data_IF_093361960445
#
_entry.id   IF_093361960445
#
_cell.length_a   1.000
_cell.length_b   1.000
_cell.length_c   1.000
_cell.angle_alpha   90.00
_cell.angle_beta   90.00
_cell.angle_gamma   90.00
#
_symmetry.space_group_name_H-M   'P 1'
#
loop_
_entity.id
_entity.type
_entity.pdbx_description
1 polymer ?
#
# COMPACT_ATOMS: atom_id res chain seq x y z
N UNK A 1 -10.39 29.61 -62.45
CA UNK A 1 -11.00 28.89 -61.01
C UNK A 1 -9.90 27.64 -60.64
N UNK A 2 -8.98 28.04 -59.32
CA UNK A 2 -8.05 27.59 -58.84
C UNK A 2 -8.30 26.41 -57.85
N UNK A 3 -8.23 25.20 -57.69
CA UNK A 3 -8.44 24.21 -57.14
C UNK A 3 -7.65 24.02 -56.04
N UNK A 4 -8.74 24.19 -54.58
CA UNK A 4 -8.15 24.18 -53.51
C UNK A 4 -7.79 22.30 -53.08
N UNK A 5 -6.83 21.53 -53.48
CA UNK A 5 -6.95 20.32 -52.84
C UNK A 5 -6.45 20.50 -51.17
N UNK A 6 -7.87 19.98 -50.38
CA UNK A 6 -7.53 20.18 -48.91
C UNK A 6 -7.19 18.44 -48.43
N UNK A 7 -5.81 18.28 -48.18
CA UNK A 7 -5.49 17.14 -47.56
C UNK A 7 -6.04 17.35 -45.80
N UNK A 8 -6.70 16.44 -45.94
CA UNK A 8 -7.10 15.98 -44.43
C UNK A 8 -5.78 15.25 -43.83
N UNK A 9 -4.94 15.59 -43.39
CA UNK A 9 -4.08 14.90 -42.61
C UNK A 9 -4.67 13.72 -41.17
N UNK A 10 -4.39 13.05 -41.53
CA UNK A 10 -5.16 11.75 -40.53
C UNK A 10 -3.99 11.87 -38.96
N UNK A 11 -4.80 12.69 -37.91
CA UNK A 11 -4.18 12.68 -36.77
C UNK A 11 -4.01 11.20 -36.47
N UNK A 12 -2.99 10.51 -36.30
CA UNK A 12 -2.90 9.33 -35.32
C UNK A 12 -2.38 9.64 -33.48
N UNK A 13 -3.56 9.31 -32.72
CA UNK A 13 -3.31 10.16 -31.69
C UNK A 13 -2.96 8.49 -31.00
N UNK A 14 -1.33 8.26 -30.73
CA UNK A 14 -0.86 7.30 -29.81
C UNK A 14 -1.64 7.70 -28.67
N UNK A 15 -2.70 6.75 -27.99
CA UNK A 15 -3.07 6.55 -26.77
C UNK A 15 -2.10 5.82 -26.25
N UNK A 16 -1.44 6.74 -25.39
CA UNK A 16 -0.68 5.92 -24.54
C UNK A 16 -1.66 5.30 -22.74
N UNK A 17 -2.33 4.18 -22.71
CA UNK A 17 -3.14 3.91 -21.84
C UNK A 17 -2.00 3.59 -20.50
N UNK A 18 -1.75 4.95 -19.89
CA UNK A 18 -1.00 4.75 -18.95
C UNK A 18 -1.88 4.26 -17.40
N UNK A 19 -1.99 2.76 -16.79
CA UNK A 19 -2.38 2.57 -15.78
C UNK A 19 -2.56 3.15 -14.55
N UNK A 20 -3.76 3.53 -14.41
CA UNK A 20 -4.61 4.86 -13.40
C UNK A 20 -4.05 4.27 -11.63
N UNK A 21 -3.94 5.46 -10.80
CA UNK A 21 -3.27 4.52 -9.69
C UNK A 21 -4.94 3.90 -9.06
N UNK A 22 -4.51 2.93 -8.18
CA UNK A 22 -5.57 2.55 -7.30
C UNK A 22 -6.43 3.24 -6.67
N UNK A 23 -5.77 4.52 -5.92
CA UNK A 23 -6.42 5.50 -5.56
C UNK A 23 -6.74 6.86 -5.78
N UNK A 24 -7.95 7.33 -5.80
CA UNK A 24 -7.65 8.91 -5.83
C UNK A 24 -7.77 9.91 -5.17
N UNK A 25 -6.36 10.63 -5.46
CA UNK A 25 -5.73 11.31 -4.19
C UNK A 25 -6.52 13.04 -3.98
N UNK A 26 -7.24 13.36 -3.05
CA UNK A 26 -7.90 14.92 -2.50
C UNK A 26 -6.87 15.36 -1.22
N UNK A 27 -6.38 15.97 -1.53
CA UNK A 27 -6.24 17.53 -0.53
C UNK A 27 -7.31 18.11 0.22
N UNK A 28 -7.18 18.61 1.57
CA UNK A 28 -8.89 19.42 1.75
C UNK A 28 -8.34 19.91 3.01
N UNK A 29 -9.19 20.43 3.72
CA UNK A 29 -8.64 20.91 5.12
C UNK A 29 -10.42 20.20 5.85
N UNK A 30 -9.91 20.02 7.17
CA UNK A 30 -10.69 19.81 8.19
C UNK A 30 -10.05 19.54 9.81
N UNK A 31 -10.75 20.51 10.61
CA UNK A 31 -10.26 20.75 12.36
C UNK A 31 -10.06 19.23 12.71
N UNK A 32 -8.33 19.52 12.89
CA UNK A 32 -7.36 19.08 13.81
C UNK A 32 -7.99 18.64 15.40
N UNK A 33 -8.55 17.68 15.86
CA UNK A 33 -8.82 17.69 17.32
C UNK A 33 -8.56 15.61 17.81
N UNK A 34 -7.95 16.01 18.73
CA UNK A 34 -7.66 15.01 19.65
C UNK A 34 -8.55 13.49 19.50
N UNK A 35 -7.93 12.34 19.36
CA UNK A 35 -8.67 11.10 19.66
C UNK A 35 -9.60 11.60 21.05
N UNK A 36 -10.44 11.71 21.01
CA UNK A 36 -11.59 11.46 22.57
C UNK A 36 -11.55 10.00 23.18
N UNK A 37 -10.91 10.00 24.22
CA UNK A 37 -11.19 8.49 24.65
C UNK A 37 -10.82 7.75 24.26
N UNK A 38 -8.85 7.49 23.79
CA UNK A 38 -8.61 6.38 23.18
C UNK A 38 -8.09 5.39 24.05
N UNK A 39 -7.44 4.10 23.05
CA UNK A 39 -6.46 3.40 23.78
C UNK A 39 -5.11 3.64 23.28
N UNK A 40 -4.20 3.77 24.76
CA UNK A 40 -3.25 4.20 24.29
C UNK A 40 -2.32 2.85 24.29
N UNK A 41 -1.26 2.56 23.08
CA UNK A 41 -0.63 1.65 22.73
C UNK A 41 0.65 1.59 23.69
N UNK A 42 1.15 2.64 24.13
CA UNK A 42 2.09 2.48 25.13
C UNK A 42 2.12 2.71 26.45
N UNK A 43 0.59 2.39 26.68
CA UNK A 43 -0.14 2.43 28.17
C UNK A 43 0.37 4.22 28.70
N UNK A 44 1.67 4.21 29.53
CA UNK A 44 2.25 4.96 30.31
C UNK A 44 3.77 5.16 30.23
N UNK A 45 4.40 3.91 29.43
CA UNK A 45 5.81 3.99 29.14
C UNK A 45 6.10 4.72 27.91
N UNK A 46 7.50 5.75 28.81
CA UNK A 46 8.03 6.52 27.12
C UNK A 46 8.86 5.79 26.50
N UNK A 47 9.09 5.86 25.38
CA UNK A 47 9.48 5.31 24.04
C UNK A 47 10.47 5.98 23.23
N UNK A 48 11.30 5.22 22.67
CA UNK A 48 12.17 5.38 21.56
C UNK A 48 12.58 4.75 20.49
N UNK A 49 12.65 3.08 20.53
CA UNK A 49 12.61 1.77 19.66
C UNK A 49 12.05 1.61 20.17
N UNK A 50 10.47 1.45 20.48
CA UNK A 50 10.22 0.44 20.78
C UNK A 50 8.65 -0.06 20.59
N UNK A 51 8.49 -1.04 20.19
CA UNK A 51 7.18 -1.78 19.16
C UNK A 51 5.98 -1.75 20.25
N UNK A 52 4.80 -1.52 19.84
CA UNK A 52 3.64 -1.85 20.06
C UNK A 52 2.52 -2.27 19.38
N UNK A 53 2.37 -3.35 19.82
CA UNK A 53 1.42 -4.31 19.33
C UNK A 53 1.82 -5.95 19.13
N UNK A 54 0.97 -6.11 17.91
CA UNK A 54 0.54 -6.18 17.11
C UNK A 54 -1.04 -6.24 17.54
N UNK A 55 -2.27 -5.57 17.06
CA UNK A 55 -3.14 -5.30 17.82
C UNK A 55 -4.18 -5.78 17.15
N UNK A 56 -5.39 -6.22 16.89
CA UNK A 56 -6.32 -7.01 16.40
C UNK A 56 -7.24 -5.73 16.28
N UNK A 57 -7.75 -5.62 14.51
CA UNK A 57 -8.59 -4.37 14.31
C UNK A 57 -9.99 -4.94 14.10
N UNK A 58 -10.80 -4.31 14.37
CA UNK A 58 -12.22 -4.93 14.34
C UNK A 58 -12.79 -5.45 13.13
N UNK A 59 -11.92 -4.65 12.30
CA UNK A 59 -12.37 -4.85 10.38
C UNK A 59 -11.26 -5.00 9.76
N UNK A 60 -11.04 -5.75 9.30
CA UNK A 60 -9.70 -6.02 7.86
C UNK A 60 -10.13 -5.00 7.06
N UNK A 61 -8.48 -4.02 7.83
CA UNK A 61 -8.05 -2.89 7.17
C UNK A 61 -7.52 -3.44 5.48
N UNK A 62 -8.02 -2.18 4.76
CA UNK A 62 -7.57 -2.84 3.13
C UNK A 62 -6.44 -1.53 2.41
N UNK A 63 -5.68 -1.79 2.15
CA UNK A 63 -4.49 -1.46 1.35
C UNK A 63 -3.94 -1.90 -0.03
N UNK A 64 -4.24 -1.52 -1.57
CA UNK A 64 -3.76 -1.69 -2.40
C UNK A 64 -4.22 -3.19 -2.78
N UNK A 65 -5.39 -3.49 -2.33
CA UNK A 65 -6.25 -4.96 -2.93
C UNK A 65 -6.31 -5.71 -2.22
N UNK A 66 -5.42 -5.77 -0.91
CA UNK A 66 -5.17 -6.61 0.06
C UNK A 66 -5.89 -6.01 1.53
N UNK A 67 -6.13 -7.07 2.60
CA UNK A 67 -6.49 -6.40 3.68
C UNK A 67 -5.80 -7.12 4.87
N UNK A 68 -6.02 -6.58 6.14
CA UNK A 68 -4.99 -6.36 6.90
C UNK A 68 -5.81 -6.83 8.29
N UNK A 69 -5.64 -8.05 8.93
CA UNK A 69 -6.13 -7.88 10.44
C UNK A 69 -6.45 -7.09 11.31
N UNK A 70 -4.80 -6.75 11.33
CA UNK A 70 -4.03 -6.23 12.92
C UNK A 70 -3.42 -5.02 12.24
N UNK A 71 -2.99 -4.21 13.40
CA UNK A 71 -2.24 -3.10 13.29
C UNK A 71 -1.04 -2.56 14.37
N UNK A 72 -0.46 -1.93 14.17
CA UNK A 72 0.94 -1.65 15.38
C UNK A 72 1.33 -0.09 15.40
N UNK A 73 2.84 -0.28 16.00
CA UNK A 73 3.37 0.78 15.82
C UNK A 73 5.11 -0.11 16.06
N UNK A 74 5.52 0.19 15.26
CA UNK A 74 7.33 -0.32 14.87
C UNK A 74 8.14 0.80 14.71
N UNK A 75 9.29 0.71 15.32
CA UNK A 75 10.15 1.76 15.07
C UNK A 75 9.45 3.25 15.54
N UNK A 76 9.63 3.72 13.84
CA UNK A 76 9.09 5.44 13.75
C UNK A 76 7.69 5.83 13.02
N UNK A 77 7.00 3.83 13.27
CA UNK A 77 5.65 4.33 11.63
C UNK A 77 4.60 3.12 12.11
N UNK A 78 3.50 3.87 12.37
CA UNK A 78 1.93 2.99 12.05
C UNK A 78 2.22 1.62 11.12
N UNK A 79 2.21 0.47 11.88
CA UNK A 79 2.28 -0.59 10.78
C UNK A 79 0.90 -1.44 10.75
N UNK A 80 0.21 -2.18 9.83
CA UNK A 80 -0.59 -2.97 9.41
C UNK A 80 -0.14 -4.47 8.95
N UNK A 81 -0.17 -5.18 9.49
CA UNK A 81 0.55 -6.56 9.00
C UNK A 81 -0.87 -7.59 9.04
N UNK A 82 -0.52 -8.47 7.79
CA UNK A 82 -1.64 -9.90 7.79
C UNK A 82 -1.25 -11.14 8.19
N UNK A 83 0.03 -11.56 8.81
CA UNK A 83 0.14 -12.94 9.83
C UNK A 83 0.67 -12.86 10.98
N UNK A 84 0.99 -13.35 12.14
CA UNK A 84 1.46 -13.21 13.39
C UNK A 84 2.16 -15.14 13.71
N UNK A 85 3.42 -14.64 13.91
CA UNK A 85 4.52 -13.63 14.26
C UNK A 85 4.71 -12.96 13.13
N UNK A 86 5.03 -11.82 13.15
CA UNK A 86 5.18 -10.60 11.83
C UNK A 86 6.32 -11.60 11.01
N UNK A 87 6.14 -11.68 10.02
CA UNK A 87 6.54 -12.43 8.85
C UNK A 87 5.96 -12.19 7.47
N UNK A 88 6.77 -11.54 6.62
CA UNK A 88 6.56 -11.48 5.00
C UNK A 88 5.77 -10.12 4.45
N UNK A 89 4.60 -9.76 4.77
CA UNK A 89 3.95 -9.06 4.54
C UNK A 89 3.22 -7.88 5.56
N UNK A 90 3.88 -6.58 5.47
CA UNK A 90 3.25 -5.49 6.40
C UNK A 90 3.59 -4.26 5.54
N UNK A 91 2.66 -2.65 5.98
CA UNK A 91 2.44 -1.80 5.66
C UNK A 91 2.72 -1.22 6.61
N UNK A 92 3.93 -0.07 6.25
CA UNK A 92 4.67 0.90 6.97
C UNK A 92 3.25 1.95 6.53
N UNK A 93 2.76 3.17 6.93
CA UNK A 93 2.18 4.23 7.22
C UNK A 93 2.38 5.10 7.81
N UNK A 94 3.58 5.74 7.02
CA UNK A 94 4.48 7.22 7.57
C UNK A 94 3.40 8.54 6.60
N UNK A 95 2.66 9.62 7.89
CA UNK A 95 1.90 10.41 7.38
C UNK A 95 3.09 11.53 7.21
N UNK A 96 3.95 11.37 7.57
CA UNK A 96 5.22 12.21 7.83
C UNK A 96 6.68 10.95 8.26
N UNK A 97 7.57 11.07 7.02
CA UNK A 97 9.13 10.23 7.57
C UNK A 97 9.64 11.01 8.21
N UNK A 98 9.54 10.60 9.22
CA UNK A 98 9.99 10.92 10.56
C UNK A 98 11.11 9.72 11.74
N UNK A 99 12.04 10.20 11.90
CA UNK A 99 12.11 9.46 13.30
C UNK A 99 12.06 10.07 14.68
N UNK A 100 10.91 9.53 14.96
CA UNK A 100 9.90 10.14 16.16
C UNK A 100 10.29 9.00 17.56
N UNK A 101 10.09 10.49 18.78
CA UNK A 101 10.58 9.70 20.02
C UNK A 101 9.18 10.24 21.42
N UNK A 102 9.68 9.36 22.26
CA UNK A 102 8.64 9.97 23.51
C UNK A 102 9.61 10.92 23.52
N UNK A 103 8.76 12.58 24.24
CA UNK A 103 9.73 13.55 24.91
C UNK A 103 10.08 13.49 26.00
N UNK A 104 9.91 12.54 26.97
CA UNK A 104 10.35 12.11 27.91
C UNK A 104 11.73 10.87 27.55
N UNK A 105 12.91 11.46 27.39
CA UNK A 105 13.69 10.44 27.13
C UNK A 105 15.00 10.50 28.55
N UNK A 106 14.11 10.94 29.65
CA UNK A 106 15.00 10.26 30.79
C UNK A 106 15.30 8.79 30.75
N UNK A 107 14.80 8.09 30.82
CA UNK A 107 14.50 6.25 31.33
C UNK A 107 13.51 6.29 32.28
N UNK A 108 13.18 6.76 32.80
CA UNK A 108 12.24 6.94 34.13
C UNK A 108 10.87 8.28 33.85
N UNK A 109 9.75 7.77 34.71
CA UNK A 109 8.58 8.45 34.65
C UNK A 109 7.67 7.76 33.61
N UNK A 110 6.43 9.19 33.42
CA UNK A 110 5.91 8.63 32.45
C UNK A 110 6.20 8.74 31.15
N UNK A 111 5.65 8.54 29.53
CA UNK A 111 5.57 8.78 28.86
C UNK A 111 5.08 9.95 28.63
N UNK A 112 5.07 10.37 27.42
CA UNK A 112 4.77 12.32 26.94
C UNK A 112 4.28 12.80 26.00
N UNK A 113 4.42 11.49 24.74
CA UNK A 113 3.68 11.42 23.40
C UNK A 113 2.85 10.11 23.39
N UNK A 114 1.53 10.17 23.40
CA UNK A 114 0.98 9.25 23.64
C UNK A 114 1.02 8.75 22.03
N UNK A 115 0.90 7.49 21.78
CA UNK A 115 0.34 6.51 20.47
C UNK A 115 -0.68 5.52 21.00
N UNK A 116 -1.61 6.03 20.23
CA UNK A 116 -2.77 5.65 20.92
C UNK A 116 -3.91 5.15 19.66
N UNK A 117 -5.11 4.10 19.59
CA UNK A 117 -5.74 4.27 18.81
C UNK A 117 -7.63 3.97 19.33
N UNK A 118 -8.33 4.68 18.52
CA UNK A 118 -9.58 4.31 18.81
C UNK A 118 -10.68 3.88 17.10
N UNK A 119 -11.43 2.77 17.96
CA UNK A 119 -12.30 2.53 16.63
C UNK A 119 -13.88 2.77 16.94
N UNK A 120 -14.42 3.43 15.85
CA UNK A 120 -15.57 4.21 16.18
C UNK A 120 -16.95 4.17 14.56
N UNK A 121 -17.99 4.19 15.29
CA UNK A 121 -19.17 3.86 13.89
C UNK A 121 -20.16 2.79 14.27
N UNK A 122 -20.70 2.30 13.69
CA UNK A 122 -21.45 1.21 13.34
C UNK A 122 -20.70 0.18 12.74
N UNK A 123 -20.59 -1.43 13.01
CA UNK A 123 -20.18 -2.14 11.96
C UNK A 123 -20.86 -2.17 10.23
N UNK A 124 -19.56 -2.22 9.21
CA UNK A 124 -20.11 -2.00 7.98
C UNK A 124 -19.47 -0.18 7.87
N UNK A 125 -19.38 1.03 8.70
CA UNK A 125 -19.22 1.93 8.53
C UNK A 125 -18.31 2.57 9.83
N UNK A 126 -17.35 1.20 10.35
CA UNK A 126 -16.49 1.73 11.30
C UNK A 126 -15.19 2.84 10.52
N UNK A 127 -14.69 3.29 11.57
CA UNK A 127 -13.27 3.75 11.43
C UNK A 127 -12.47 3.15 12.09
N UNK A 128 -11.18 2.29 11.85
CA UNK A 128 -9.65 2.63 12.44
C UNK A 128 -9.18 4.03 12.70
N UNK A 129 -8.91 4.83 13.75
CA UNK A 129 -7.73 5.87 13.62
C UNK A 129 -6.84 5.55 15.01
N UNK A 130 -5.95 5.99 14.37
CA UNK A 130 -4.20 5.72 14.71
C UNK A 130 -4.37 7.64 14.77
N UNK A 131 -3.30 7.51 16.02
CA UNK A 131 -2.87 9.05 16.42
C UNK A 131 -0.96 8.48 17.20
N UNK A 132 -0.44 9.57 16.60
CA UNK A 132 0.58 10.06 17.23
C UNK A 132 0.71 11.58 17.52
N UNK A 133 0.42 11.62 19.22
CA UNK A 133 0.30 12.93 19.83
C UNK A 133 1.80 13.54 20.50
N UNK A 134 2.26 14.36 20.01
CA UNK A 134 2.86 15.47 20.75
C UNK A 134 4.64 14.85 20.75
N UNK A 135 4.70 13.68 19.76
CA UNK A 135 5.78 12.77 19.47
C UNK A 135 7.26 13.80 19.06
N UNK A 136 8.09 13.55 20.32
CA UNK A 136 9.34 14.30 19.57
C UNK A 136 10.20 13.83 18.57
N UNK A 137 11.28 14.15 18.12
CA UNK A 137 11.79 13.87 17.07
C UNK A 137 13.62 13.61 17.50
N UNK A 138 13.91 12.66 17.11
CA UNK A 138 15.28 11.86 17.50
C UNK A 138 16.34 12.77 16.75
N UNK A 139 16.18 13.15 15.40
CA UNK A 139 17.50 14.26 15.01
C UNK A 139 17.37 15.54 16.06
N UNK A 140 16.53 15.89 16.68
CA UNK A 140 16.63 17.25 17.68
C UNK A 140 17.15 17.00 18.91
N UNK A 141 17.18 15.65 19.50
CA UNK A 141 17.27 15.21 20.57
C UNK A 141 19.27 14.75 20.03
N UNK A 142 19.36 13.98 19.07
CA UNK A 142 21.04 13.73 18.71
C UNK A 142 21.54 14.93 18.67
N UNK A 143 21.33 16.38 17.54
CA UNK A 143 22.30 17.08 16.91
C UNK A 143 22.07 18.39 18.47
N UNK A 144 21.16 18.54 19.43
CA UNK A 144 20.97 19.57 20.22
C UNK A 144 20.28 19.40 21.52
N UNK A 145 20.49 17.89 22.10
CA UNK A 145 19.90 17.46 23.26
C UNK A 145 18.64 18.21 23.90
N UNK A 146 17.71 18.56 22.85
CA UNK A 146 16.26 18.50 23.41
C UNK A 146 15.43 18.01 22.68
N UNK A 147 13.79 18.41 23.66
CA UNK A 147 12.87 17.14 22.99
C UNK A 147 11.87 18.87 22.99
N UNK A 148 12.03 19.94 22.35
CA UNK A 148 11.20 20.93 22.27
C UNK A 148 10.28 20.60 20.91
N UNK A 149 11.12 20.27 19.80
CA UNK A 149 9.86 20.01 18.96
C UNK A 149 9.10 19.12 18.79
N UNK A 150 7.84 19.26 18.32
CA UNK A 150 6.68 18.04 18.48
C UNK A 150 5.74 17.67 17.38
N UNK A 151 5.85 16.71 16.75
CA UNK A 151 4.28 16.72 15.76
C UNK A 151 3.14 15.96 16.20
N UNK A 152 1.78 15.96 15.72
CA UNK A 152 0.68 15.82 15.86
C UNK A 152 0.39 15.13 14.57
N UNK A 153 0.37 13.77 14.24
CA UNK A 153 -1.24 13.44 13.31
C UNK A 153 -1.94 12.38 13.55
N UNK A 154 -2.80 11.67 12.68
CA UNK A 154 -3.78 10.60 12.79
C UNK A 154 -3.64 9.88 11.67
N UNK A 155 -3.66 8.96 11.35
CA UNK A 155 -4.18 7.99 10.38
C UNK A 155 -5.76 7.36 10.43
N UNK A 156 -7.16 7.38 9.76
CA UNK A 156 -8.34 7.14 9.79
C UNK A 156 -7.87 5.90 8.54
N UNK A 157 -8.61 4.80 8.80
CA UNK A 157 -8.71 3.79 7.53
C UNK A 157 -10.63 3.55 7.89
N UNK A 158 -11.23 3.97 6.93
CA UNK A 158 -12.74 3.49 6.62
C UNK A 158 -12.66 1.99 6.40
N UNK A 159 -14.13 1.50 6.96
CA UNK A 159 -14.59 0.58 6.67
C UNK A 159 -15.33 0.21 5.44
N UNK A 160 -16.30 1.93 5.69
CA UNK A 160 -17.44 1.24 4.53
C UNK A 160 -16.44 1.61 3.30
N UNK A 161 -15.88 2.19 2.68
CA UNK A 161 -15.48 2.81 0.89
C UNK A 161 -13.93 2.42 1.14
N UNK A 162 -13.17 1.96 2.14
CA UNK A 162 -11.73 1.63 2.52
C UNK A 162 -11.11 2.42 2.05
N UNK A 163 -11.69 4.23 2.31
CA UNK A 163 -10.52 5.12 1.88
C UNK A 163 -9.40 4.97 2.88
N UNK A 164 -8.40 5.81 2.92
CA UNK A 164 -6.91 6.00 3.96
C UNK A 164 -7.42 7.48 4.14
N UNK A 165 -6.86 8.50 5.36
CA UNK A 165 -6.56 9.67 5.68
C UNK A 165 -5.25 9.79 6.19
N UNK A 166 -4.55 10.55 6.04
CA UNK A 166 -3.41 11.37 7.02
C UNK A 166 -4.31 12.55 7.29
N UNK A 167 -4.02 12.54 8.69
CA UNK A 167 -4.97 14.53 9.04
C UNK A 167 -3.62 14.85 9.97
N UNK A 168 -3.19 15.97 9.53
CA UNK A 168 -2.17 17.05 10.19
C UNK A 168 -2.69 17.77 11.25
N UNK A 169 -1.77 17.59 12.26
CA UNK A 169 -2.33 18.17 13.65
C UNK A 169 -1.48 19.43 13.94
N UNK A 170 -1.55 20.19 14.44
CA UNK A 170 -0.08 21.49 15.24
C UNK A 170 0.76 20.41 15.40
N UNK A 171 2.36 21.24 14.89
CA UNK A 171 3.50 21.47 15.35
C UNK A 171 4.36 22.26 15.48
N UNK A 172 5.28 22.69 15.86
CA UNK A 172 6.28 23.73 15.69
C UNK A 172 7.19 23.27 15.12
N UNK A 173 7.27 22.82 13.93
CA UNK A 173 9.00 22.14 13.44
C UNK A 173 8.89 23.29 12.47
N UNK A 174 9.91 23.58 12.72
CA UNK A 174 10.13 25.44 11.26
C UNK A 174 11.04 24.65 10.31
N UNK A 175 12.07 23.58 10.33
CA UNK A 175 12.68 23.07 9.57
C UNK A 175 12.60 21.47 9.05
N UNK A 176 12.17 21.12 8.00
CA UNK A 176 12.14 19.54 7.58
C UNK A 176 12.91 18.48 7.86
N UNK A 177 14.06 19.42 7.65
CA UNK A 177 15.15 18.76 7.96
C UNK A 177 15.64 17.80 9.33
N UNK A 178 14.60 18.74 10.33
CA UNK A 178 14.73 17.80 11.42
C UNK A 178 13.89 16.62 11.75
N UNK A 179 12.81 16.49 10.05
CA UNK A 179 12.35 14.92 10.24
C UNK A 179 13.14 13.94 10.42
N UNK A 180 14.03 13.68 9.94
CA UNK A 180 15.38 12.81 9.66
C UNK A 180 16.52 12.89 9.05
N UNK A 181 17.23 11.98 9.39
CA UNK A 181 18.85 12.14 9.03
C UNK A 181 18.89 11.89 7.73
N UNK A 182 18.07 11.41 6.91
CA UNK A 182 18.26 10.72 5.49
C UNK A 182 17.77 11.64 4.43
N UNK A 183 17.43 12.82 4.84
CA UNK A 183 16.61 14.36 3.79
C UNK A 183 15.71 13.21 3.28
N UNK A 184 14.59 12.39 3.44
CA UNK A 184 13.83 11.83 2.80
C UNK A 184 12.35 12.00 3.50
N UNK A 185 11.20 12.88 2.68
CA UNK A 185 10.36 13.83 3.58
C UNK A 185 8.85 13.62 2.31
N UNK A 186 8.63 12.53 2.85
CA UNK A 186 7.33 12.33 1.95
C UNK A 186 6.06 11.66 2.77
N UNK A 187 4.77 11.57 2.31
CA UNK A 187 3.33 11.29 2.93
C UNK A 187 3.42 10.13 2.69
N UNK A 188 3.60 8.76 2.58
CA UNK A 188 3.52 7.14 1.85
C UNK A 188 2.88 6.42 3.01
N UNK A 189 2.32 5.33 2.58
CA UNK A 189 1.98 4.21 2.97
C UNK A 189 3.00 3.00 1.62
N UNK A 190 3.33 1.88 2.24
CA UNK A 190 4.09 1.15 1.55
C UNK A 190 3.79 -0.07 2.05
N UNK A 191 3.59 -0.94 1.21
CA UNK A 191 3.21 -2.21 1.15
C UNK A 191 4.47 -3.20 0.80
N UNK A 192 5.20 -3.91 1.81
CA UNK A 192 6.13 -4.60 1.07
C UNK A 192 5.49 -6.15 1.50
N UNK A 193 6.01 -6.56 0.08
CA UNK A 193 5.88 -8.23 0.27
C UNK A 193 5.95 -8.97 -0.71
N UNK A 194 6.24 -10.61 -0.71
CA UNK A 194 6.86 -11.25 -1.41
C UNK A 194 6.98 -11.28 -2.41
N UNK A 195 5.70 -11.17 -3.20
CA UNK A 195 5.67 -10.72 -4.87
C UNK A 195 5.33 -9.22 -5.28
N UNK A 196 6.43 -8.34 -4.80
CA UNK A 196 6.63 -7.16 -5.58
C UNK A 196 5.98 -5.97 -4.58
N UNK A 197 6.65 -5.10 -3.81
CA UNK A 197 6.10 -3.39 -2.90
C UNK A 197 5.38 -3.31 -3.37
N UNK A 198 4.69 -2.20 -2.64
CA UNK A 198 3.59 -0.84 -3.52
C UNK A 198 3.44 0.03 -2.59
N UNK A 199 3.79 1.32 -3.11
CA UNK A 199 4.25 2.78 -2.72
C UNK A 199 3.09 3.20 -2.85
N UNK A 200 2.23 3.94 -2.32
CA UNK A 200 1.46 5.45 -2.57
C UNK A 200 2.11 6.09 -1.94
N UNK A 201 2.56 7.22 -2.43
CA UNK A 201 3.28 8.85 -2.15
C UNK A 201 2.74 9.76 -2.34
N UNK A 202 2.60 10.74 -1.41
CA UNK A 202 2.35 12.07 -1.73
C UNK A 202 3.90 13.11 -1.07
N UNK A 203 3.96 13.66 -2.21
CA UNK A 203 5.32 14.33 -2.82
C UNK A 203 5.53 16.05 -3.33
N UNK A 204 6.12 16.71 -3.15
CA UNK A 204 6.29 18.01 -3.83
C UNK A 204 5.86 19.26 -2.85
N UNK A 205 5.12 20.16 -3.63
CA UNK A 205 4.36 21.55 -2.87
C UNK A 205 3.39 21.19 -2.21
N UNK A 206 3.63 21.01 -0.54
CA UNK A 206 2.65 20.96 0.06
C UNK A 206 1.25 21.23 0.28
N UNK A 207 1.08 22.85 -0.49
CA UNK A 207 -0.25 23.46 -0.50
C UNK A 207 -0.80 22.99 -1.96
N UNK A 208 -0.19 22.37 -3.27
CA UNK A 208 -0.61 21.34 -4.27
C UNK A 208 0.11 20.55 -4.51
N UNK A 209 0.27 19.01 -3.66
CA UNK A 209 0.93 17.80 -3.63
C UNK A 209 0.75 17.06 -4.73
N UNK A 210 1.35 16.56 -5.06
CA UNK A 210 1.58 15.31 -5.98
C UNK A 210 1.18 13.99 -5.68
N UNK A 211 0.09 13.21 -5.90
CA UNK A 211 0.00 11.63 -5.78
C UNK A 211 1.01 10.64 -6.69
N UNK A 212 1.71 9.90 -6.83
CA UNK A 212 2.05 8.65 -7.14
C UNK A 212 1.98 7.15 -6.76
N UNK A 213 1.84 6.63 -7.53
CA UNK A 213 2.07 4.75 -6.79
C UNK A 213 3.14 4.26 -7.46
N UNK A 214 3.82 3.83 -7.17
CA UNK A 214 5.49 2.88 -7.49
C UNK A 214 5.30 1.55 -6.61
N UNK A 215 6.14 0.80 -7.49
CA UNK A 215 6.26 -0.54 -7.45
C UNK A 215 7.85 -0.86 -6.28
N UNK A 216 8.32 0.24 -5.94
CA UNK A 216 9.86 0.69 -5.30
C UNK A 216 9.48 1.75 -4.69
N UNK A 217 9.83 1.70 -3.46
CA UNK A 217 10.64 3.10 -2.76
C UNK A 217 11.56 4.34 -3.21
N UNK A 218 12.25 3.13 -3.85
CA UNK A 218 13.23 4.30 -4.40
C UNK A 218 12.93 4.86 -5.61
N UNK A 219 11.93 4.31 -6.31
CA UNK A 219 11.43 5.34 -7.40
C UNK A 219 10.89 6.51 -7.13
N UNK A 220 11.08 7.16 -5.99
CA UNK A 220 10.72 8.26 -5.49
C UNK A 220 11.90 9.34 -5.54
N UNK A 221 11.46 10.10 -6.59
CA UNK A 221 12.86 10.86 -6.39
C UNK A 221 12.46 12.72 -6.13
N UNK A 222 11.34 13.07 -5.80
CA UNK A 222 11.07 14.06 -5.10
C UNK A 222 10.28 14.25 -3.73
N UNK A 223 10.94 14.67 -2.47
CA UNK A 223 10.38 15.16 -1.37
C UNK A 223 9.16 16.33 -1.19
N UNK A 224 8.36 16.01 0.00
CA UNK A 224 7.79 17.35 0.09
C UNK A 224 8.57 18.25 0.08
N UNK A 225 8.41 19.72 -0.08
CA UNK A 225 9.60 20.55 0.34
C UNK A 225 8.62 21.50 1.63
N UNK A 226 8.05 21.42 2.54
CA UNK A 226 7.52 21.78 3.22
C UNK A 226 6.38 20.45 4.75
N UNK A 227 6.50 20.68 5.89
CA UNK A 227 5.32 20.28 6.33
C UNK A 227 4.11 20.49 5.96
N UNK A 228 2.93 19.65 5.80
CA UNK A 228 1.45 19.82 5.51
C UNK A 228 0.88 21.07 6.77
N UNK A 229 0.43 21.69 6.85
CA UNK A 229 -0.32 22.94 7.85
C UNK A 229 -0.93 21.84 8.60
N UNK A 230 -1.09 22.58 10.06
CA UNK A 230 -2.17 21.82 10.89
C UNK A 230 -3.74 21.90 10.26
N UNK A 231 -4.48 20.84 10.12
CA UNK A 231 -5.78 20.71 9.71
C UNK A 231 -5.41 20.57 8.21
N UNK A 232 -4.83 20.16 7.59
CA UNK A 232 -4.75 19.37 6.38
C UNK A 232 -5.03 18.19 5.95
N UNK A 233 -5.94 17.36 5.47
CA UNK A 233 -6.28 16.01 5.57
C UNK A 233 -5.38 15.58 3.67
N UNK A 234 -5.16 14.93 3.75
CA UNK A 234 -4.72 14.09 2.63
C UNK A 234 -6.11 12.89 2.43
N UNK A 235 -6.58 12.91 1.61
CA UNK A 235 -7.35 11.52 1.72
C UNK A 235 -7.41 10.37 0.15
N UNK A 236 -7.21 9.25 0.88
CA UNK A 236 -6.95 8.27 -0.60
C UNK A 236 -7.99 7.57 -0.64
N UNK A 237 -8.71 7.64 -2.01
CA UNK A 237 -10.39 7.12 -1.94
C UNK A 237 -9.63 6.18 -3.35
N UNK A 238 -10.47 4.70 -2.62
CA UNK A 238 -10.33 3.93 -3.58
C UNK A 238 -10.64 3.91 -5.02
N UNK A 239 -9.67 4.04 -6.20
CA UNK A 239 -10.54 4.25 -7.56
C UNK A 239 -11.04 2.76 -7.98
N UNK A 240 -12.29 3.14 -8.18
CA UNK A 240 -13.55 2.25 -8.62
C UNK A 240 -13.10 1.90 -10.22
N UNK A 241 -12.15 2.79 -10.70
CA UNK A 241 -11.94 2.09 -12.16
C UNK A 241 -10.48 1.59 -12.04
N UNK A 242 -9.60 1.55 -10.87
CA UNK A 242 -8.68 0.45 -10.78
C UNK A 242 -8.60 -0.90 -11.08
N UNK A 243 -7.56 -1.14 -11.91
CA UNK A 243 -7.70 -2.84 -12.17
C UNK A 243 -6.83 -3.23 -11.25
N UNK A 244 -6.78 -3.98 -10.47
CA UNK A 244 -6.01 -4.40 -9.43
C UNK A 244 -5.19 -4.83 -10.09
N UNK A 245 -3.90 -4.90 -10.21
CA UNK A 245 -2.90 -5.27 -11.16
C UNK A 245 -2.55 -7.00 -10.58
N UNK A 246 -3.16 -7.96 -11.53
CA UNK A 246 -2.96 -9.15 -11.60
C UNK A 246 -1.66 -9.59 -12.05
N UNK A 247 -0.97 -10.26 -10.77
CA UNK A 247 0.34 -10.59 -10.65
C UNK A 247 1.03 -11.85 -12.09
N UNK A 248 1.30 -11.06 -13.38
CA UNK A 248 1.67 -11.72 -14.16
C UNK A 248 2.61 -12.75 -14.25
N UNK A 249 2.45 -14.05 -14.69
CA UNK A 249 3.34 -14.92 -14.39
C UNK A 249 3.85 -15.27 -15.93
N UNK A 250 5.45 -15.32 -15.86
CA UNK A 250 5.67 -15.63 -17.07
C UNK A 250 5.97 -17.40 -17.43
N UNK A 251 5.36 -18.15 -18.33
CA UNK A 251 5.87 -19.38 -17.91
C UNK A 251 5.55 -20.14 -19.92
N UNK A 252 5.99 -21.05 -19.80
CA UNK A 252 6.02 -22.05 -21.39
C UNK A 252 5.10 -23.63 -20.95
N UNK A 253 4.36 -23.68 -22.05
CA UNK A 253 3.69 -24.89 -22.31
C UNK A 253 4.12 -25.61 -23.31
N UNK A 254 4.12 -26.98 -22.98
CA UNK A 254 4.40 -27.91 -24.20
C UNK A 254 3.63 -29.48 -23.98
N UNK A 255 3.54 -30.51 -25.09
CA UNK A 255 3.09 -29.62 -26.29
C UNK A 255 1.76 -28.99 -26.48
N UNK A 256 1.72 -28.47 -27.73
CA UNK A 256 0.78 -27.64 -27.99
C UNK A 256 0.72 -27.95 -29.87
N UNK A 257 -0.26 -28.77 -30.11
CA UNK A 257 -1.28 -29.32 -29.20
C UNK A 257 -1.07 -31.08 -28.32
N UNK A 258 -1.18 -30.66 -27.01
CA UNK A 258 -1.49 -31.54 -25.97
C UNK A 258 -2.41 -32.87 -26.28
N UNK A 259 -1.91 -34.15 -26.10
CA UNK A 259 -2.75 -35.22 -25.92
C UNK A 259 -3.38 -35.14 -24.65
N UNK A 260 -2.57 -35.75 -23.80
CA UNK A 260 -2.79 -36.56 -22.31
C UNK A 260 -2.43 -35.49 -20.97
N UNK A 261 -1.30 -34.80 -21.70
CA UNK A 261 -0.62 -34.14 -19.93
C UNK A 261 0.33 -32.78 -21.20
N UNK A 262 0.33 -31.68 -20.48
CA UNK A 262 0.89 -30.55 -20.70
C UNK A 262 1.83 -29.92 -19.55
N UNK A 263 2.93 -29.90 -20.15
CA UNK A 263 3.67 -29.70 -19.41
C UNK A 263 4.43 -27.81 -18.84
N UNK A 264 4.45 -27.72 -17.67
CA UNK A 264 4.52 -26.15 -18.16
C UNK A 264 6.35 -25.80 -17.37
N UNK A 265 6.64 -24.70 -17.72
CA UNK A 265 7.72 -24.36 -17.59
C UNK A 265 7.94 -22.95 -16.81
N UNK A 266 8.49 -22.75 -15.82
CA UNK A 266 8.55 -20.99 -15.04
C UNK A 266 10.31 -20.83 -14.56
N UNK A 267 10.27 -19.54 -15.15
CA UNK A 267 11.43 -18.97 -14.90
C UNK A 267 12.26 -19.04 -13.56
N UNK A 268 11.17 -19.08 -12.21
CA UNK A 268 11.00 -19.23 -10.92
C UNK A 268 9.85 -20.24 -10.27
N UNK A 269 10.12 -20.60 -9.06
CA UNK A 269 9.68 -22.24 -8.66
C UNK A 269 8.26 -20.70 -8.15
N UNK A 270 6.81 -21.88 -8.91
CA UNK A 270 5.54 -20.98 -8.41
C UNK A 270 4.79 -21.58 -7.18
N UNK A 271 4.12 -21.20 -6.55
CA UNK A 271 3.05 -21.76 -5.65
C UNK A 271 1.56 -20.81 -6.12
N UNK A 272 1.14 -21.32 -6.83
CA UNK A 272 -0.45 -20.38 -7.28
C UNK A 272 -1.55 -21.42 -7.93
N UNK A 273 -2.82 -21.26 -7.83
CA UNK A 273 -3.42 -22.33 -8.62
C UNK A 273 -3.60 -21.78 -9.89
N UNK A 274 -3.91 -22.89 -10.85
CA UNK A 274 -4.26 -22.80 -11.79
C UNK A 274 -5.72 -23.45 -12.16
N UNK A 275 -6.26 -22.71 -13.53
CA UNK A 275 -7.91 -23.06 -14.18
C UNK A 275 -7.81 -22.88 -15.97
N UNK A 276 -8.24 -23.90 -16.14
CA UNK A 276 -8.78 -24.73 -17.73
C UNK A 276 -9.69 -23.61 -18.23
N UNK A 277 -9.78 -22.82 -18.84
CA UNK A 277 -11.52 -23.00 -19.99
C UNK A 277 -11.71 -23.44 -21.11
N UNK A 278 -12.92 -23.88 -21.59
CA UNK A 278 -12.97 -23.74 -22.54
C UNK A 278 -13.21 -22.26 -23.55
N UNK A 279 -13.59 -22.13 -25.10
CA UNK A 279 -13.71 -20.89 -25.75
C UNK A 279 -15.04 -20.61 -25.10
N UNK A 280 -15.93 -21.10 -24.83
CA UNK A 280 -17.61 -20.42 -23.92
C UNK A 280 -17.30 -20.00 -22.65
N UNK A 281 -16.04 -19.72 -21.97
CA UNK A 281 -15.27 -19.33 -20.63
C UNK A 281 -15.61 -20.22 -19.93
N UNK A 282 -16.27 -21.68 -19.80
CA UNK A 282 -16.54 -22.48 -19.15
C UNK A 282 -15.39 -22.90 -18.43
N UNK A 283 -14.91 -23.18 -16.75
CA UNK A 283 -13.78 -23.88 -16.26
C UNK A 283 -14.32 -25.16 -16.23
N UNK A 284 -13.20 -26.10 -16.80
CA UNK A 284 -13.12 -27.56 -17.42
C UNK A 284 -12.22 -28.32 -16.05
N UNK A 285 -11.45 -27.62 -15.83
CA UNK A 285 -10.25 -27.81 -15.25
C UNK A 285 -9.70 -26.89 -14.08
N UNK A 286 -9.28 -27.46 -13.08
CA UNK A 286 -8.59 -26.60 -12.03
C UNK A 286 -7.32 -27.47 -11.32
N UNK A 287 -6.15 -27.23 -10.51
CA UNK A 287 -5.75 -27.14 -9.74
C UNK A 287 -4.68 -26.29 -9.08
N UNK A 288 -3.31 -26.56 -8.21
CA UNK A 288 -2.52 -25.77 -7.90
C UNK A 288 -1.03 -26.11 -8.19
N UNK A 289 -0.34 -25.34 -8.66
CA UNK A 289 1.67 -25.02 -8.22
C UNK A 289 1.55 -25.03 -7.13
N UNK A 290 2.59 -25.96 -6.35
CA UNK A 290 3.47 -26.33 -5.17
C UNK A 290 4.88 -26.00 -4.80
N UNK A 291 4.76 -24.47 -5.11
CA UNK A 291 6.30 -24.38 -4.86
C UNK A 291 7.39 -24.69 -6.25
N UNK A 292 6.91 -24.81 -7.29
CA UNK A 292 7.57 -25.65 -8.17
C UNK A 292 8.07 -24.82 -9.74
N UNK A 293 9.24 -24.97 -9.90
CA UNK A 293 9.63 -24.44 -11.28
C UNK A 293 9.46 -25.15 -12.97
N UNK A 294 8.74 -26.60 -12.26
CA UNK A 294 8.04 -27.02 -13.17
C UNK A 294 6.80 -27.95 -12.93
N UNK A 295 5.50 -28.21 -13.69
CA UNK A 295 4.86 -28.61 -13.38
C UNK A 295 4.07 -29.56 -14.77
N UNK A 296 2.99 -30.70 -14.53
CA UNK A 296 2.30 -31.30 -15.47
C UNK A 296 0.95 -31.37 -15.25
N UNK A 297 0.15 -30.99 -15.76
CA UNK A 297 -1.18 -30.80 -16.06
C UNK A 297 -1.28 -31.94 -17.06
N UNK A 298 -1.94 -32.87 -16.17
CA UNK A 298 -3.21 -34.51 -17.02
C UNK A 298 -4.63 -33.65 -17.90
N UNK A 299 -4.67 -33.21 -19.09
CA UNK A 299 -5.50 -32.76 -19.85
C UNK A 299 -6.38 -33.98 -20.62
N UNK A 300 -6.10 -35.04 -20.29
CA UNK A 300 -6.41 -36.55 -21.23
C UNK A 300 -7.86 -36.50 -21.04
N UNK A 301 -8.53 -36.02 -20.00
CA UNK A 301 -10.03 -35.98 -19.52
C UNK A 301 -10.89 -35.04 -20.62
N UNK A 302 -10.06 -33.84 -21.09
CA UNK A 302 -10.74 -32.54 -22.20
C UNK A 302 -11.12 -33.13 -23.49
N UNK A 303 -12.47 -33.03 -23.73
CA UNK A 303 -12.69 -32.85 -25.03
C UNK A 303 -11.87 -32.58 -26.06
N UNK A 304 -11.11 -33.10 -27.26
CA UNK A 304 -10.75 -32.64 -28.03
C UNK A 304 -11.41 -30.79 -28.99
N UNK A 305 -10.37 -30.06 -28.54
CA UNK A 305 -10.81 -28.41 -28.83
C UNK A 305 -9.73 -27.36 -28.83
N UNK A 306 -10.15 -26.39 -28.16
CA UNK A 306 -9.13 -25.11 -27.72
C UNK A 306 -9.32 -24.68 -26.61
N UNK A 307 -8.53 -24.68 -25.53
CA UNK A 307 -8.71 -24.22 -24.02
C UNK A 307 -7.93 -22.93 -24.13
N UNK A 308 -7.64 -22.46 -22.79
CA UNK A 308 -7.05 -21.27 -22.40
C UNK A 308 -6.78 -21.57 -21.00
N UNK A 309 -5.38 -22.00 -20.53
CA UNK A 309 -5.01 -22.25 -19.00
C UNK A 309 -4.58 -20.77 -19.12
N UNK A 310 -5.05 -20.46 -17.38
CA UNK A 310 -4.95 -19.43 -16.84
C UNK A 310 -4.23 -20.06 -15.49
N UNK A 311 -3.29 -18.66 -15.48
CA UNK A 311 -2.21 -18.99 -13.85
C UNK A 311 -2.48 -18.06 -13.64
N UNK A 312 -2.92 -16.60 -12.30
CA UNK A 312 -3.16 -15.76 -11.91
C UNK A 312 -3.60 -14.92 -12.77
N UNK A 313 -2.97 -14.03 -13.44
CA UNK A 313 -2.43 -12.86 -14.14
C UNK A 313 -2.63 -13.08 -15.69
N UNK A 314 -2.14 -14.36 -15.85
CA UNK A 314 -1.31 -14.78 -17.33
C UNK A 314 -2.57 -15.86 -18.02
N UNK A 315 -2.58 -16.03 -18.96
CA UNK A 315 -3.11 -16.81 -19.96
C UNK A 315 -2.51 -17.21 -21.34
N UNK A 316 -2.27 -18.79 -21.37
CA UNK A 316 -2.12 -19.12 -22.98
C UNK A 316 -3.14 -20.06 -23.28
N UNK A 317 -3.25 -20.01 -24.63
CA UNK A 317 -4.01 -20.95 -25.48
C UNK A 317 -3.43 -22.22 -25.97
N UNK A 318 -3.97 -23.40 -25.48
CA UNK A 318 -3.21 -24.39 -26.23
C UNK A 318 -4.48 -25.35 -26.58
N UNK A 319 -4.29 -26.54 -27.46
CA UNK A 319 -5.23 -27.38 -28.84
C UNK A 319 -4.97 -28.81 -27.83
N UNK A 320 -6.09 -29.40 -28.04
CA UNK A 320 -6.36 -30.78 -26.99
C UNK A 320 -6.92 -31.75 -28.40
N UNK A 321 -5.99 -33.27 -28.45
CA UNK A 321 -5.84 -33.26 -29.93
C UNK A 321 -7.06 -34.46 -29.27
#
# INVERSE_FOLDING_TARGET
MKKITLLAGLLLTTITVSAQNYYNFTQSTATYADLGTPTNMNGNAAWMYDDFGPIASAFPVYVFGETFPSFGFEDDNFVLVKTLPAGEEYVYVAPLSAYVQDRNTTGTGAGQSPISYKVEGTTGSRILKLELKNAGLEEEFDTVGTTNLFLNYQVWFYEADKSIEFRFGPNNVTNIAMLNSEATYWSIFLYEATNGDKAGAVTGNTTTPTYGEYTDATQITTNLNALPAANTVYRFAVNPLAVKDQEKIEFSMFPNPASDVLNLTFPEAVNKPYSVYDLMGREVLKGSLNNTAQAQINVSTLQKGSYILRIAGSTQKFIKN
#
